data_IF_486658857017
#
_entry.id   IF_486658857017
#
_cell.length_a   1.000
_cell.length_b   1.000
_cell.length_c   1.000
_cell.angle_alpha   90.00
_cell.angle_beta   90.00
_cell.angle_gamma   90.00
#
_symmetry.space_group_name_H-M   'P 1'
#
loop_
_entity.id
_entity.type
_entity.pdbx_description
1 polymer ?
#
# COMPACT_ATOMS: atom_id res chain seq x y z
N UNK A 1 16.39 -22.14 17.84
CA UNK A 1 16.09 -22.02 16.39
C UNK A 1 15.30 -22.57 15.81
N UNK A 2 14.32 -21.70 15.63
CA UNK A 2 13.26 -22.39 15.04
C UNK A 2 13.26 -20.93 13.99
N UNK A 3 13.29 -21.32 12.86
CA UNK A 3 13.67 -20.42 11.14
C UNK A 3 12.38 -20.33 11.15
N UNK A 4 11.35 -21.35 11.13
CA UNK A 4 9.89 -20.19 10.67
C UNK A 4 9.54 -19.41 11.39
N UNK A 5 9.64 -19.05 12.81
CA UNK A 5 9.64 -18.12 13.45
C UNK A 5 10.69 -16.79 13.36
N UNK A 6 11.91 -17.03 12.93
CA UNK A 6 12.68 -16.02 12.20
C UNK A 6 12.16 -16.08 11.14
N UNK A 7 11.68 -16.44 10.20
CA UNK A 7 11.15 -16.29 8.81
C UNK A 7 9.76 -15.31 8.93
N UNK A 8 9.49 -15.60 9.76
CA UNK A 8 7.76 -14.67 9.94
C UNK A 8 8.08 -13.70 10.81
N UNK A 9 9.12 -13.30 11.70
CA UNK A 9 9.50 -12.61 12.12
C UNK A 9 10.06 -11.44 11.04
N UNK A 10 11.42 -11.53 10.68
CA UNK A 10 11.06 -10.99 9.43
C UNK A 10 10.67 -10.47 8.43
N UNK A 11 10.07 -11.52 8.02
CA UNK A 11 8.78 -11.00 7.17
C UNK A 11 7.54 -9.54 7.96
N UNK A 12 7.37 -10.28 8.74
CA UNK A 12 6.72 -9.03 10.06
C UNK A 12 7.09 -7.76 10.04
N UNK A 13 8.49 -8.13 9.50
CA UNK A 13 9.96 -6.68 9.74
C UNK A 13 9.27 -6.00 8.22
N UNK A 14 9.90 -6.67 7.68
CA UNK A 14 9.37 -6.06 6.14
C UNK A 14 8.38 -5.89 5.81
N UNK A 15 6.92 -6.59 6.32
CA UNK A 15 5.68 -6.23 6.00
C UNK A 15 5.08 -4.64 7.20
N UNK A 16 6.23 -4.95 8.41
CA UNK A 16 5.35 -3.67 9.28
C UNK A 16 6.18 -2.53 8.90
N UNK A 17 7.66 -2.66 8.53
CA UNK A 17 7.74 -1.41 7.62
C UNK A 17 6.83 -1.12 6.08
N UNK A 18 6.30 -2.13 5.65
CA UNK A 18 5.29 -1.82 4.82
C UNK A 18 3.78 -1.68 4.93
N UNK A 19 3.61 -1.54 6.24
CA UNK A 19 2.22 -1.85 7.08
C UNK A 19 1.61 0.13 7.06
N UNK A 20 2.01 0.57 6.78
CA UNK A 20 2.10 1.52 6.28
C UNK A 20 1.73 2.34 5.13
N UNK A 21 2.35 1.76 4.01
CA UNK A 21 2.00 1.44 2.80
C UNK A 21 0.89 1.00 2.46
N UNK A 22 0.23 -0.53 3.30
CA UNK A 22 -0.57 -1.81 3.06
C UNK A 22 -1.58 -0.94 3.74
N UNK A 23 -1.94 0.05 4.86
CA UNK A 23 -2.67 1.10 5.08
C UNK A 23 -3.37 2.06 4.58
N UNK A 24 -2.17 2.66 3.53
CA UNK A 24 -2.57 3.61 2.86
C UNK A 24 -3.41 3.13 1.42
N UNK A 25 -3.22 1.55 1.02
CA UNK A 25 -3.73 1.27 -0.05
C UNK A 25 -4.92 0.65 0.66
N UNK A 26 -5.42 0.14 1.75
CA UNK A 26 -6.35 -0.29 2.41
C UNK A 26 -7.91 0.82 2.57
N UNK A 27 -7.23 1.82 3.04
CA UNK A 27 -7.46 3.15 3.22
C UNK A 27 -8.17 3.42 2.04
N UNK A 28 -7.10 4.02 0.91
CA UNK A 28 -7.66 3.90 -0.60
C UNK A 28 -8.61 3.35 -0.94
N UNK A 29 -8.80 1.60 -0.93
CA UNK A 29 -10.08 1.09 -1.70
C UNK A 29 -10.82 1.36 -1.06
N UNK A 30 -11.11 1.66 0.59
CA UNK A 30 -12.23 1.95 1.27
C UNK A 30 -12.89 3.09 0.72
N UNK A 31 -12.03 4.47 0.75
CA UNK A 31 -12.66 5.39 -0.03
C UNK A 31 -13.05 5.44 -1.41
N UNK A 32 -12.67 4.70 -2.37
CA UNK A 32 -13.29 4.71 -3.46
C UNK A 32 -14.62 3.88 -3.21
N UNK A 33 -14.36 2.89 -2.71
CA UNK A 33 -15.80 1.86 -2.42
C UNK A 33 -17.05 2.21 -1.88
N UNK A 34 -16.58 3.26 -0.68
CA UNK A 34 -17.61 4.16 -0.23
C UNK A 34 -18.15 5.49 -1.50
N UNK A 35 -17.55 5.96 -1.82
CA UNK A 35 -17.32 7.18 -3.21
C UNK A 35 -18.82 6.59 -4.08
N UNK A 36 -17.83 5.04 -4.65
CA UNK A 36 -18.70 4.02 -5.49
C UNK A 36 -20.53 3.80 -4.74
N UNK A 37 -20.33 3.74 -3.54
CA UNK A 37 -21.44 2.93 -3.16
C UNK A 37 -22.38 4.04 -2.62
N UNK A 38 -22.14 5.15 -2.61
CA UNK A 38 -23.03 6.30 -2.37
C UNK A 38 -23.20 7.31 -4.02
N UNK A 39 -22.69 6.65 -5.19
CA UNK A 39 -22.80 7.14 -6.12
C UNK A 39 -22.43 8.91 -7.02
N UNK A 40 -21.31 8.85 -6.04
CA UNK A 40 -20.69 10.38 -5.98
C UNK A 40 -20.05 10.23 -7.09
N UNK A 41 -19.70 8.72 -7.71
CA UNK A 41 -18.44 8.98 -9.02
C UNK A 41 -19.10 7.25 -9.26
N UNK A 42 -18.95 7.56 -11.42
CA UNK A 42 -19.30 6.37 -12.16
C UNK A 42 -18.05 5.00 -11.93
N UNK A 43 -18.50 3.68 -12.35
CA UNK A 43 -17.95 3.11 -12.11
C UNK A 43 -16.34 3.08 -12.81
N UNK A 44 -16.11 3.97 -13.72
CA UNK A 44 -14.72 4.06 -14.90
C UNK A 44 -14.14 4.88 -13.98
N UNK A 45 -14.67 5.70 -13.37
CA UNK A 45 -13.81 7.15 -12.64
C UNK A 45 -13.33 6.35 -11.23
N UNK A 46 -14.33 5.65 -10.56
CA UNK A 46 -13.72 4.46 -9.50
C UNK A 46 -12.42 3.53 -9.64
N UNK A 47 -12.46 3.33 -10.81
CA UNK A 47 -11.55 2.67 -11.35
C UNK A 47 -10.45 3.24 -11.71
N UNK A 48 -10.23 4.37 -12.73
CA UNK A 48 -9.01 5.30 -12.41
C UNK A 48 -8.82 5.78 -11.05
N UNK A 49 -9.43 6.37 -10.00
CA UNK A 49 -9.29 6.79 -9.11
C UNK A 49 -8.57 5.61 -8.40
N UNK A 50 -8.74 4.15 -8.23
CA UNK A 50 -7.70 3.04 -7.93
C UNK A 50 -6.50 3.11 -8.36
N UNK A 51 -6.15 3.16 -10.15
CA UNK A 51 -5.42 2.94 -10.65
C UNK A 51 -4.36 4.04 -10.03
N UNK A 52 -4.74 5.50 -10.04
CA UNK A 52 -3.82 6.26 -9.52
C UNK A 52 -3.43 5.91 -8.35
N UNK A 53 -4.24 5.56 -7.21
CA UNK A 53 -3.88 5.22 -5.98
C UNK A 53 -3.01 4.04 -6.22
N UNK A 54 -2.86 3.28 -6.39
CA UNK A 54 -1.83 2.24 -7.41
C UNK A 54 -0.62 2.91 -7.61
N UNK A 55 -0.66 3.49 -8.49
CA UNK A 55 0.88 4.00 -8.85
C UNK A 55 1.88 4.80 -7.83
N UNK A 56 0.35 5.76 -7.31
CA UNK A 56 1.07 6.30 -6.17
C UNK A 56 1.83 6.13 -4.91
N UNK A 57 1.23 5.17 -4.76
CA UNK A 57 1.54 3.60 -4.37
C UNK A 57 2.86 3.23 -4.18
N UNK A 58 3.30 2.73 -5.46
CA UNK A 58 4.26 1.92 -5.90
C UNK A 58 5.56 2.92 -6.08
N UNK A 59 5.23 4.50 -6.88
CA UNK A 59 6.23 5.46 -6.28
C UNK A 59 6.79 5.86 -5.03
N UNK A 60 5.95 5.70 -3.78
CA UNK A 60 6.22 6.06 -2.72
C UNK A 60 7.03 5.39 -1.97
N UNK A 61 6.82 3.55 -2.65
CA UNK A 61 7.21 2.52 -2.19
C UNK A 61 9.02 2.15 -2.84
N UNK A 62 8.98 2.94 -4.03
CA UNK A 62 10.50 2.88 -4.68
C UNK A 62 10.95 3.85 -4.45
N UNK A 63 10.60 4.95 -3.92
CA UNK A 63 11.06 6.36 -3.23
C UNK A 63 11.62 5.80 -2.28
N UNK A 64 10.96 5.47 -1.34
CA UNK A 64 11.15 5.10 -0.01
C UNK A 64 12.46 4.19 0.09
N UNK A 65 12.52 3.10 -1.22
CA UNK A 65 13.45 2.17 -1.14
C UNK A 65 15.28 2.92 -1.47
N UNK A 66 15.15 3.94 -2.41
CA UNK A 66 16.22 4.80 -2.93
C UNK A 66 16.54 5.69 -1.77
N UNK A 67 15.41 5.92 -0.57
CA UNK A 67 16.21 7.07 0.26
C UNK A 67 16.60 5.79 1.74
N UNK A 68 15.82 4.69 1.80
CA UNK A 68 16.57 3.52 2.49
C UNK A 68 18.08 3.36 1.91
N UNK A 69 18.39 3.16 0.56
CA UNK A 69 19.86 2.65 -0.06
C UNK A 69 20.82 3.99 0.34
N UNK A 70 20.46 5.35 0.46
CA UNK A 70 21.10 6.42 0.37
C UNK A 70 21.70 6.71 1.71
N UNK A 71 20.89 6.13 2.48
CA UNK A 71 21.56 6.79 3.73
C UNK A 71 21.83 5.28 4.87
N UNK A 72 22.36 4.37 4.34
CA UNK A 72 23.40 3.12 3.97
C UNK A 72 24.37 3.81 3.49
#
# INVERSE_FOLDING_TARGET
MNILGDVFKELFKMFVADLRLTIAILAGIVAVAVLLGQGVVGPVAAGLLLAAISIAVLGEAVLRETRRRRNR
#
